data_IF_051501912903
#
_entry.id   IF_051501912903
#
_cell.length_a   1.000
_cell.length_b   1.000
_cell.length_c   1.000
_cell.angle_alpha   90.00
_cell.angle_beta   90.00
_cell.angle_gamma   90.00
#
_symmetry.space_group_name_H-M   'P 1'
#
loop_
_entity.id
_entity.type
_entity.pdbx_description
1 polymer ?
#
# COMPACT_ATOMS: atom_id res chain seq x y z
N UNK A 1 -8.41 -10.04 33.12
CA UNK A 1 -6.96 -10.75 34.19
C UNK A 1 -5.48 -11.22 33.41
N UNK A 2 -4.66 -11.44 34.15
CA UNK A 2 -3.40 -11.05 33.07
C UNK A 2 -3.45 -12.20 31.44
N UNK A 3 -4.01 -13.28 32.09
CA UNK A 3 -4.68 -14.64 30.62
C UNK A 3 -5.59 -13.80 29.48
N UNK A 4 -6.09 -12.24 29.85
CA UNK A 4 -7.13 -11.59 29.04
C UNK A 4 -5.96 -10.59 28.47
N UNK A 5 -5.04 -10.33 29.08
CA UNK A 5 -4.05 -9.89 28.37
C UNK A 5 -3.18 -9.94 27.42
N UNK A 6 -2.43 -11.62 27.62
CA UNK A 6 -2.37 -12.55 27.07
C UNK A 6 -2.90 -12.60 25.30
N UNK A 7 -3.82 -12.87 25.86
CA UNK A 7 -5.15 -13.04 24.35
C UNK A 7 -5.29 -11.89 23.47
N UNK A 8 -5.19 -10.87 23.72
CA UNK A 8 -4.52 -9.57 22.99
C UNK A 8 -3.50 -9.41 22.43
N UNK A 9 -2.71 -9.42 23.46
CA UNK A 9 -1.16 -9.60 23.00
C UNK A 9 -0.93 -10.57 21.95
N UNK A 10 -1.64 -11.67 21.89
CA UNK A 10 -1.21 -12.67 20.94
C UNK A 10 -2.16 -12.33 19.35
N UNK A 11 -2.92 -11.99 19.56
CA UNK A 11 -3.85 -11.50 18.70
C UNK A 11 -3.00 -10.58 17.88
N UNK A 12 -2.74 -9.35 18.52
CA UNK A 12 -2.01 -8.08 17.86
C UNK A 12 -0.59 -8.48 16.84
N UNK A 13 0.06 -9.74 17.78
CA UNK A 13 0.99 -10.28 16.97
C UNK A 13 0.80 -10.88 15.56
N UNK A 14 -1.06 -11.04 15.23
CA UNK A 14 -0.92 -12.23 14.29
C UNK A 14 -2.43 -11.39 13.41
N UNK A 15 -2.65 -10.55 13.98
CA UNK A 15 -3.58 -9.84 13.15
C UNK A 15 -4.27 -10.32 12.22
N UNK A 16 -3.67 -9.74 11.52
CA UNK A 16 -3.58 -9.79 9.56
C UNK A 16 -3.77 -11.15 9.14
N UNK A 17 -2.81 -12.33 9.33
CA UNK A 17 -2.69 -13.37 9.67
C UNK A 17 -4.16 -14.02 9.45
N UNK A 18 -4.73 -13.56 10.83
CA UNK A 18 -5.95 -14.40 11.35
C UNK A 18 -6.65 -13.50 10.62
N UNK A 19 -7.10 -12.76 9.84
CA UNK A 19 -7.86 -11.90 9.30
C UNK A 19 -7.97 -12.42 8.22
N UNK A 20 -6.85 -12.93 7.67
CA UNK A 20 -6.43 -13.10 6.34
C UNK A 20 -6.79 -14.89 6.14
N UNK A 21 -6.95 -15.71 6.94
CA UNK A 21 -6.89 -17.17 7.00
C UNK A 21 -8.62 -17.39 7.32
N UNK A 22 -9.22 -17.43 5.82
CA UNK A 22 -10.74 -17.08 5.57
C UNK A 22 -10.73 -18.63 4.86
N UNK A 23 -11.76 -19.72 5.46
CA UNK A 23 -12.14 -20.84 5.33
C UNK A 23 -13.62 -21.12 4.89
N UNK A 24 -13.88 -21.80 3.78
CA UNK A 24 -15.39 -22.30 3.68
C UNK A 24 -15.66 -22.96 4.32
N UNK A 25 -17.19 -23.15 4.80
CA UNK A 25 -18.12 -22.38 3.97
C UNK A 25 -17.70 -20.40 3.94
N UNK A 26 -18.00 -19.94 2.75
CA UNK A 26 -18.04 -18.30 2.55
C UNK A 26 -19.41 -17.90 2.12
N UNK A 27 -19.63 -17.24 3.36
CA UNK A 27 -21.01 -16.27 3.32
C UNK A 27 -21.09 -15.08 3.39
N UNK A 28 -22.50 -14.60 3.20
CA UNK A 28 -22.57 -13.48 3.71
C UNK A 28 -22.68 -13.09 5.46
N UNK A 29 -21.63 -11.78 5.75
CA UNK A 29 -21.11 -11.43 7.15
C UNK A 29 -21.55 -10.27 7.39
N UNK A 30 -22.69 -9.78 8.44
CA UNK A 30 -22.77 -8.65 9.15
C UNK A 30 -21.79 -8.15 9.63
N UNK A 31 -20.64 -8.73 9.99
CA UNK A 31 -19.47 -8.13 10.80
C UNK A 31 -19.62 -7.11 12.12
N UNK A 32 -21.38 -6.84 12.98
CA UNK A 32 -21.37 -6.43 13.73
C UNK A 32 -22.71 -7.05 14.46
N UNK A 33 -23.01 -8.00 14.85
CA UNK A 33 -23.72 -8.90 14.83
C UNK A 33 -23.98 -9.06 16.15
N UNK A 34 -24.65 -8.00 16.83
CA UNK A 34 -24.86 -8.44 18.39
C UNK A 34 -26.32 -7.48 19.03
N UNK A 35 -26.77 -7.91 19.86
CA UNK A 35 -27.89 -7.70 20.46
C UNK A 35 -28.32 -6.60 20.42
N UNK A 36 -27.43 -5.14 20.30
CA UNK A 36 -27.76 -3.86 19.59
C UNK A 36 -28.18 -3.75 18.86
N UNK A 37 -27.86 -4.51 17.53
CA UNK A 37 -28.33 -4.36 16.25
C UNK A 37 -29.38 -5.28 15.97
N UNK A 38 -30.18 -5.99 17.10
CA UNK A 38 -31.42 -6.54 16.61
C UNK A 38 -32.90 -6.19 17.55
N UNK A 39 -33.77 -5.97 16.80
CA UNK A 39 -35.06 -5.23 17.01
C UNK A 39 -36.10 -6.72 17.01
N UNK A 40 -36.51 -7.13 18.12
CA UNK A 40 -37.46 -7.83 18.58
C UNK A 40 -39.11 -7.97 18.56
N UNK A 41 -39.80 -8.46 17.58
CA UNK A 41 -41.14 -8.59 17.76
C UNK A 41 -41.66 -10.05 17.78
N UNK A 42 -42.45 -10.18 18.49
CA UNK A 42 -42.73 -11.74 18.83
C UNK A 42 -42.17 -12.58 18.84
N UNK A 43 -41.77 -13.65 17.63
CA UNK A 43 -41.03 -14.69 16.99
C UNK A 43 -39.75 -14.10 16.20
N UNK A 44 -40.27 -12.46 15.48
CA UNK A 44 -39.08 -12.26 14.47
C UNK A 44 -38.22 -11.02 14.97
N UNK A 45 -36.66 -11.62 13.93
CA UNK A 45 -35.86 -10.75 14.33
C UNK A 45 -35.29 -9.98 13.53
N UNK A 46 -35.50 -8.34 13.43
CA UNK A 46 -34.44 -7.83 12.19
C UNK A 46 -33.65 -7.14 12.99
N UNK A 47 -32.67 -7.49 11.96
CA UNK A 47 -31.61 -6.64 11.94
C UNK A 47 -31.09 -5.74 11.34
N UNK A 48 -30.27 -4.66 12.08
CA UNK A 48 -30.15 -3.51 11.42
C UNK A 48 -28.93 -3.18 11.71
N UNK A 49 -28.41 -2.11 10.96
CA UNK A 49 -26.55 -1.49 10.85
C UNK A 49 -25.86 -2.47 9.96
N UNK A 50 -25.91 -2.55 8.70
CA UNK A 50 -25.34 -3.56 7.88
C UNK A 50 -24.15 -2.72 7.76
N UNK A 51 -23.71 -1.82 7.66
CA UNK A 51 -22.16 -0.78 7.24
C UNK A 51 -21.18 -1.76 7.17
N UNK A 52 -21.24 -2.98 8.42
CA UNK A 52 -19.76 -4.05 8.52
C UNK A 52 -20.03 -5.07 7.50
N UNK A 53 -21.24 -4.87 6.60
CA UNK A 53 -21.62 -5.94 5.99
C UNK A 53 -20.06 -6.35 4.82
N UNK A 54 -19.71 -7.79 5.21
CA UNK A 54 -18.55 -8.55 4.04
C UNK A 54 -19.06 -9.68 3.67
N UNK A 55 -18.07 -10.30 2.63
CA UNK A 55 -18.42 -11.90 2.34
C UNK A 55 -17.03 -12.38 3.18
N UNK A 56 -17.63 -13.79 4.18
CA UNK A 56 -16.48 -13.90 5.42
C UNK A 56 -16.80 -15.52 5.76
N UNK A 57 -16.01 -16.52 6.25
CA UNK A 57 -16.47 -17.67 7.15
C UNK A 57 -17.96 -17.32 8.15
N UNK A 58 -18.67 -18.55 7.49
CA UNK A 58 -20.29 -18.13 7.74
C UNK A 58 -19.65 -18.68 9.19
N UNK A 59 -19.53 -18.93 9.82
CA UNK A 59 -19.56 -18.76 11.64
C UNK A 59 -19.03 -17.71 12.35
N UNK A 60 -18.47 -16.79 11.55
CA UNK A 60 -17.83 -15.42 12.11
C UNK A 60 -19.15 -14.55 13.10
N UNK A 61 -19.96 -14.37 12.74
CA UNK A 61 -21.10 -13.88 13.28
C UNK A 61 -21.77 -14.71 14.28
N UNK A 62 -21.96 -15.88 14.23
CA UNK A 62 -22.09 -16.55 14.86
C UNK A 62 -21.34 -16.74 16.18
N UNK A 63 -20.05 -16.69 15.98
CA UNK A 63 -18.95 -17.01 17.10
C UNK A 63 -19.02 -15.44 17.85
N UNK A 64 -19.23 -14.42 16.97
CA UNK A 64 -19.29 -13.11 17.97
C UNK A 64 -20.42 -12.70 18.58
N UNK A 65 -21.30 -13.09 18.41
CA UNK A 65 -22.67 -13.26 18.78
C UNK A 65 -22.64 -13.89 20.20
N UNK A 66 -22.22 -15.13 20.19
CA UNK A 66 -22.22 -15.92 21.18
C UNK A 66 -21.28 -15.79 22.49
N UNK A 67 -20.04 -15.18 22.28
CA UNK A 67 -18.71 -14.71 22.88
C UNK A 67 -19.06 -13.60 23.23
N UNK A 68 -19.40 -12.51 22.65
CA UNK A 68 -19.75 -11.29 22.96
C UNK A 68 -21.48 -10.63 23.70
N UNK A 69 -22.23 -11.68 23.35
CA UNK A 69 -23.43 -11.44 23.69
C UNK A 69 -24.27 -12.08 24.85
N UNK A 70 -23.69 -13.41 25.14
CA UNK A 70 -24.11 -14.38 26.63
C UNK A 70 -23.19 -13.81 27.26
N UNK A 71 -23.98 -13.98 28.89
CA UNK A 71 -22.83 -14.34 30.19
C UNK A 71 -22.08 -15.83 30.18
N UNK A 72 -20.90 -15.36 30.83
CA UNK A 72 -19.98 -16.71 30.38
C UNK A 72 -20.61 -17.87 30.93
N UNK A 73 -21.30 -17.87 31.93
CA UNK A 73 -21.96 -19.19 32.27
C UNK A 73 -23.03 -19.82 31.55
N UNK A 74 -23.65 -18.77 31.03
CA UNK A 74 -25.03 -19.07 30.10
C UNK A 74 -24.36 -19.77 29.10
N UNK A 75 -22.86 -19.30 28.33
CA UNK A 75 -22.41 -19.63 27.12
C UNK A 75 -21.81 -20.98 27.59
N UNK A 76 -21.18 -21.35 28.66
CA UNK A 76 -20.98 -22.65 28.77
C UNK A 76 -22.11 -23.77 29.06
N UNK A 77 -22.84 -23.55 29.27
CA UNK A 77 -24.24 -23.96 29.22
C UNK A 77 -24.99 -24.25 27.93
N UNK A 78 -24.78 -23.52 27.34
CA UNK A 78 -25.97 -23.73 25.94
C UNK A 78 -24.50 -23.56 24.46
N UNK A 79 -23.54 -23.18 24.47
CA UNK A 79 -22.46 -22.60 23.04
C UNK A 79 -23.07 -23.83 22.29
N UNK A 80 -22.54 -25.47 22.29
CA UNK A 80 -22.42 -25.92 21.66
C UNK A 80 -24.18 -26.41 21.02
N UNK A 81 -24.90 -26.58 21.75
CA UNK A 81 -26.35 -26.74 21.30
C UNK A 81 -26.62 -25.62 20.22
N UNK A 82 -26.26 -24.40 20.89
CA UNK A 82 -26.70 -23.15 19.64
C UNK A 82 -25.89 -23.29 18.11
N UNK A 83 -24.69 -23.76 18.71
CA UNK A 83 -23.84 -23.73 17.73
C UNK A 83 -23.99 -24.88 16.63
N UNK A 84 -24.69 -26.30 16.99
CA UNK A 84 -25.41 -27.26 16.58
C UNK A 84 -26.44 -27.19 15.58
N UNK A 85 -27.38 -26.00 16.28
CA UNK A 85 -28.87 -25.23 15.80
C UNK A 85 -28.29 -24.71 14.49
N UNK A 86 -27.28 -23.95 14.56
CA UNK A 86 -26.44 -23.33 13.81
C UNK A 86 -26.37 -23.83 12.13
N UNK A 87 -25.21 -24.96 12.29
CA UNK A 87 -24.71 -25.99 11.69
C UNK A 87 -26.06 -26.52 10.60
N UNK A 88 -27.09 -27.65 11.53
CA UNK A 88 -27.71 -27.78 11.08
C UNK A 88 -28.86 -27.41 10.23
N UNK A 89 -29.06 -25.99 10.50
CA UNK A 89 -29.79 -24.82 9.67
C UNK A 89 -28.94 -24.82 8.30
N UNK A 90 -27.65 -24.60 8.84
CA UNK A 90 -26.50 -24.40 7.20
C UNK A 90 -27.12 -25.44 5.95
N UNK A 91 -26.70 -27.30 7.00
CA UNK A 91 -26.92 -28.11 6.16
C UNK A 91 -28.47 -28.20 5.46
N UNK A 92 -29.39 -27.81 5.94
CA UNK A 92 -30.47 -28.03 5.44
C UNK A 92 -30.86 -26.86 4.55
N UNK A 93 -30.64 -25.97 4.61
CA UNK A 93 -30.39 -24.92 3.08
C UNK A 93 -29.32 -25.07 2.45
N UNK A 94 -28.86 -25.94 2.58
CA UNK A 94 -27.90 -26.93 1.16
C UNK A 94 -26.24 -26.76 1.57
N UNK A 95 -25.37 -26.26 2.39
CA UNK A 95 -24.13 -26.21 2.28
C UNK A 95 -23.65 -27.57 2.70
N UNK A 96 -22.62 -27.72 1.76
CA UNK A 96 -22.28 -29.48 1.46
C UNK A 96 -21.07 -29.19 2.33
N UNK A 97 -20.01 -30.50 2.43
CA UNK A 97 -18.73 -30.06 2.36
C UNK A 97 -18.33 -29.83 4.07
N UNK A 98 -19.34 -29.41 4.64
CA UNK A 98 -19.28 -29.08 6.09
C UNK A 98 -19.76 -30.15 7.51
N UNK A 99 -18.81 -30.83 7.88
CA UNK A 99 -19.39 -31.42 9.26
C UNK A 99 -18.72 -31.25 10.53
N UNK A 100 -19.51 -31.61 11.53
CA UNK A 100 -19.58 -30.81 12.50
C UNK A 100 -18.02 -30.62 13.39
N UNK A 101 -17.13 -31.10 12.73
CA UNK A 101 -15.71 -30.85 13.82
C UNK A 101 -15.24 -30.05 12.45
N UNK A 102 -15.40 -29.90 11.41
CA UNK A 102 -15.44 -28.76 10.56
C UNK A 102 -15.70 -27.63 11.28
N UNK A 103 -17.11 -27.58 11.17
CA UNK A 103 -17.65 -26.60 11.87
C UNK A 103 -17.41 -25.82 13.07
N UNK A 104 -17.40 -26.78 14.11
CA UNK A 104 -16.59 -26.77 15.67
C UNK A 104 -15.31 -25.96 15.73
N UNK A 105 -14.42 -26.38 15.30
CA UNK A 105 -12.72 -25.87 14.46
C UNK A 105 -13.52 -24.55 13.81
N UNK A 106 -14.13 -24.14 12.49
CA UNK A 106 -14.24 -22.57 12.18
C UNK A 106 -15.12 -21.85 13.07
N UNK A 107 -15.99 -22.26 14.12
CA UNK A 107 -17.01 -21.84 15.03
C UNK A 107 -15.56 -21.25 16.04
N UNK A 108 -14.29 -22.11 16.58
CA UNK A 108 -13.55 -21.19 17.57
C UNK A 108 -12.61 -20.75 17.45
N UNK A 109 -12.04 -20.29 15.40
CA UNK A 109 -11.31 -19.55 15.18
C UNK A 109 -12.18 -17.85 15.14
N UNK A 110 -13.07 -17.94 14.99
CA UNK A 110 -13.84 -16.11 14.86
C UNK A 110 -14.06 -16.14 16.29
N UNK A 111 -13.63 -16.21 17.60
CA UNK A 111 -13.89 -15.34 18.74
C UNK A 111 -13.21 -13.55 18.64
N UNK A 112 -11.79 -13.84 18.05
CA UNK A 112 -11.16 -12.64 17.98
C UNK A 112 -11.91 -11.46 17.08
N UNK A 113 -12.58 -11.65 16.49
CA UNK A 113 -13.56 -10.76 16.15
C UNK A 113 -14.23 -9.76 16.89
N UNK A 114 -14.48 -10.19 17.98
CA UNK A 114 -14.94 -9.39 19.29
C UNK A 114 -14.19 -8.68 20.11
N UNK A 115 -12.93 -8.98 20.05
CA UNK A 115 -12.27 -8.25 20.85
C UNK A 115 -11.59 -7.24 19.18
N UNK A 116 -11.52 -7.14 18.56
CA UNK A 116 -11.47 -6.02 17.44
C UNK A 116 -12.33 -5.28 17.45
N UNK A 117 -13.90 -5.61 17.42
CA UNK A 117 -14.81 -4.34 17.57
C UNK A 117 -15.25 -4.05 19.03
N UNK A 118 -14.52 -4.82 19.90
CA UNK A 118 -14.42 -3.57 21.12
C UNK A 118 -13.21 -3.01 21.62
N UNK A 119 -11.70 -3.41 21.29
CA UNK A 119 -10.34 -2.26 21.24
C UNK A 119 -10.30 -1.38 20.02
N UNK A 120 -11.04 -1.46 18.80
CA UNK A 120 -10.57 -0.63 17.76
C UNK A 120 -11.74 0.77 18.65
N UNK A 121 -13.15 0.32 18.41
CA UNK A 121 -14.27 2.04 18.71
C UNK A 121 -13.65 2.35 19.94
N UNK A 122 -13.19 1.64 20.96
CA UNK A 122 -12.78 2.41 22.43
C UNK A 122 -11.86 3.53 22.03
N UNK A 123 -10.59 3.07 21.43
CA UNK A 123 -9.63 3.98 20.26
C UNK A 123 -9.80 5.34 20.03
N UNK A 124 -11.38 5.25 19.25
CA UNK A 124 -11.76 6.28 18.10
C UNK A 124 -13.13 6.87 19.20
N UNK A 125 -13.76 6.64 19.97
CA UNK A 125 -14.87 7.11 20.53
C UNK A 125 -14.52 8.42 22.27
N UNK A 126 -15.43 8.75 22.07
CA UNK A 126 -15.15 9.61 23.61
C UNK A 126 -15.42 8.96 24.67
N UNK A 127 -14.14 8.84 25.43
CA UNK A 127 -14.58 8.22 26.65
C UNK A 127 -15.96 8.67 27.72
N UNK A 128 -16.15 7.47 28.48
CA UNK A 128 -16.84 7.74 28.87
C UNK A 128 -16.99 6.16 30.39
N UNK A 129 -17.69 6.90 31.43
CA UNK A 129 -17.08 5.52 32.08
C UNK A 129 -17.59 4.64 32.40
N UNK A 130 -19.32 4.62 31.38
CA UNK A 130 -20.40 3.77 31.02
C UNK A 130 -20.13 2.97 29.84
N UNK A 131 -19.08 4.14 28.93
CA UNK A 131 -19.01 3.32 27.61
C UNK A 131 -17.60 2.29 27.85
N UNK A 132 -16.68 2.53 28.77
CA UNK A 132 -15.52 1.79 29.42
C UNK A 132 -16.09 0.41 29.90
N UNK A 133 -16.78 0.86 30.70
CA UNK A 133 -16.90 -0.56 31.53
C UNK A 133 -17.86 -1.40 30.33
N UNK A 134 -18.84 -0.82 29.61
CA UNK A 134 -19.16 -1.54 28.13
C UNK A 134 -18.43 -2.53 27.38
N UNK A 135 -17.27 -1.90 26.94
CA UNK A 135 -15.89 -1.94 26.04
C UNK A 135 -15.38 -3.48 27.31
N UNK A 136 -14.86 -3.03 28.61
CA UNK A 136 -14.33 -4.05 29.18
C UNK A 136 -15.10 -4.91 29.38
N UNK A 137 -16.14 -5.29 29.83
CA UNK A 137 -17.34 -6.30 29.86
C UNK A 137 -17.04 -7.05 28.23
N UNK A 138 -16.94 -7.05 27.19
CA UNK A 138 -17.12 -7.27 25.83
C UNK A 138 -15.44 -7.77 26.44
N UNK A 139 -14.33 -7.71 26.05
CA UNK A 139 -12.78 -7.73 25.90
C UNK A 139 -13.21 -9.45 26.93
N UNK A 140 -13.68 -8.85 28.40
CA UNK A 140 -13.65 -9.43 29.31
C UNK A 140 -13.99 -11.41 29.02
N UNK A 141 -15.46 -11.09 28.17
CA UNK A 141 -16.45 -12.62 28.11
C UNK A 141 -16.09 -12.78 26.97
N UNK A 142 -15.39 -12.18 25.66
CA UNK A 142 -14.89 -13.04 24.34
C UNK A 142 -13.44 -13.76 24.86
N UNK A 143 -12.67 -12.44 25.92
CA UNK A 143 -11.26 -13.07 26.33
C UNK A 143 -11.70 -14.39 26.91
N UNK A 144 -12.20 -14.37 27.81
CA UNK A 144 -12.65 -15.61 28.51
C UNK A 144 -13.54 -16.98 27.52
N UNK A 145 -13.79 -16.72 26.43
CA UNK A 145 -14.77 -16.92 25.67
C UNK A 145 -13.29 -17.98 25.00
N UNK A 146 -12.44 -17.49 24.25
CA UNK A 146 -11.25 -17.85 23.36
C UNK A 146 -10.44 -18.93 23.89
N UNK A 147 -10.18 -18.45 25.53
CA UNK A 147 -9.61 -19.48 26.67
C UNK A 147 -9.99 -20.87 26.65
N UNK A 148 -11.70 -20.60 26.72
CA UNK A 148 -12.73 -22.12 27.32
C UNK A 148 -12.33 -22.77 25.88
N UNK A 149 -12.43 -21.89 24.60
CA UNK A 149 -12.38 -22.52 23.20
C UNK A 149 -11.15 -23.39 22.67
N UNK A 150 -9.71 -23.20 23.87
CA UNK A 150 -8.25 -23.29 22.86
C UNK A 150 -8.36 -22.44 21.55
N UNK A 151 -8.69 -20.97 21.16
CA UNK A 151 -8.77 -20.63 19.84
C UNK A 151 -7.29 -20.31 19.74
N UNK A 152 -6.55 -19.74 20.81
CA UNK A 152 -5.33 -19.49 20.79
C UNK A 152 -4.63 -20.81 20.43
N UNK A 153 -4.60 -21.99 20.41
CA UNK A 153 -4.27 -23.03 19.73
C UNK A 153 -4.31 -22.97 17.88
N UNK A 154 -5.94 -22.35 17.33
CA UNK A 154 -5.79 -22.09 15.98
C UNK A 154 -5.38 -20.89 15.32
N UNK A 155 -4.68 -19.84 15.91
CA UNK A 155 -4.04 -18.78 15.72
C UNK A 155 -3.03 -19.18 14.53
N UNK A 156 -3.00 -18.60 13.88
CA UNK A 156 -1.47 -19.20 12.81
C UNK A 156 -0.07 -18.65 13.54
N UNK A 157 1.01 -18.88 13.01
CA UNK A 157 2.28 -18.72 13.52
C UNK A 157 2.31 -17.25 12.94
N UNK A 158 3.35 -16.81 14.53
CA UNK A 158 3.61 -15.29 14.38
C UNK A 158 4.60 -15.42 13.21
N UNK A 159 4.35 -14.29 12.37
CA UNK A 159 5.25 -14.14 10.89
C UNK A 159 4.65 -15.00 9.71
N UNK A 160 3.42 -15.45 10.10
CA UNK A 160 2.96 -16.04 8.52
C UNK A 160 2.09 -15.63 7.75
N UNK A 161 1.64 -13.91 8.31
CA UNK A 161 1.43 -13.22 6.94
C UNK A 161 2.04 -13.29 6.17
N UNK A 162 1.68 -13.80 5.05
CA UNK A 162 2.66 -13.64 3.39
C UNK A 162 1.78 -12.11 3.40
N UNK A 163 3.26 -11.07 2.83
CA UNK A 163 2.68 -10.34 2.28
C UNK A 163 1.74 -10.52 0.50
N UNK A 164 0.78 -9.78 0.45
CA UNK A 164 0.78 -9.88 -0.78
C UNK A 164 0.72 -9.40 -1.91
N UNK A 165 0.65 -10.17 -2.83
CA UNK A 165 1.11 -10.41 -4.25
C UNK A 165 -0.19 -9.84 -5.26
N UNK A 166 0.53 -8.80 -5.99
CA UNK A 166 -0.52 -8.43 -7.16
C UNK A 166 -0.70 -9.64 -7.93
N UNK A 167 -2.03 -9.38 -8.74
CA UNK A 167 -2.40 -10.45 -9.95
C UNK A 167 -1.49 -9.94 -11.05
N UNK A 168 -1.41 -10.70 -11.84
CA UNK A 168 -0.47 -10.28 -13.39
C UNK A 168 -1.62 -9.50 -13.80
N UNK A 169 -3.17 -9.77 -14.12
CA UNK A 169 -3.58 -8.71 -14.46
C UNK A 169 -3.95 -7.36 -13.86
N UNK A 170 -3.12 -6.73 -12.96
CA UNK A 170 -2.74 -5.35 -12.04
C UNK A 170 -1.96 -4.80 -13.12
N UNK A 171 -1.22 -5.35 -13.88
CA UNK A 171 0.15 -4.45 -14.62
C UNK A 171 -1.17 -3.79 -15.69
N UNK A 172 -2.21 -4.50 -16.13
CA UNK A 172 -3.69 -3.67 -16.75
C UNK A 172 -4.11 -2.41 -16.28
N UNK A 173 -4.54 -1.48 -17.14
CA UNK A 173 -5.58 -0.95 -16.63
C UNK A 173 -7.05 -1.27 -16.20
N UNK A 174 -7.16 -0.43 -14.84
CA UNK A 174 -8.63 -0.86 -13.84
C UNK A 174 -9.62 -0.09 -14.23
N UNK A 175 -10.38 -0.37 -13.59
CA UNK A 175 -12.53 0.52 -14.08
C UNK A 175 -12.06 1.70 -13.25
N UNK A 176 -12.57 2.82 -13.89
CA UNK A 176 -12.53 3.97 -13.03
C UNK A 176 -13.91 4.40 -12.44
N UNK A 177 -13.22 4.57 -11.00
CA UNK A 177 -14.14 4.83 -9.99
C UNK A 177 -14.69 6.17 -9.92
N UNK A 178 -15.86 6.60 -9.52
CA UNK A 178 -16.57 8.05 -9.26
C UNK A 178 -15.83 8.74 -8.47
N UNK A 179 -14.44 8.76 -7.80
CA UNK A 179 -14.10 10.11 -7.28
C UNK A 179 -13.14 11.04 -8.38
N UNK A 180 -13.15 12.08 -7.95
CA UNK A 180 -12.85 13.72 -9.04
C UNK A 180 -11.67 13.07 -9.09
N UNK A 181 -10.87 12.99 -8.35
CA UNK A 181 -9.06 12.72 -8.58
C UNK A 181 -8.90 11.22 -8.24
N UNK A 182 -10.00 10.24 -9.65
CA UNK A 182 -9.49 9.29 -9.57
C UNK A 182 -8.28 9.06 -10.58
N UNK A 183 -7.16 8.72 -10.46
CA UNK A 183 -5.68 8.28 -10.77
C UNK A 183 -5.55 6.79 -11.48
N UNK A 184 -4.62 6.09 -12.23
CA UNK A 184 -3.92 4.97 -12.30
C UNK A 184 -2.40 5.14 -12.97
N UNK A 185 -1.39 5.54 -12.29
CA UNK A 185 -0.35 5.62 -12.50
C UNK A 185 0.84 4.70 -12.80
N UNK A 186 1.16 4.17 -13.61
CA UNK A 186 2.82 3.54 -13.53
C UNK A 186 4.26 4.45 -13.25
N UNK A 187 5.09 3.80 -12.71
CA UNK A 187 6.47 4.84 -12.36
C UNK A 187 7.52 3.51 -12.76
N UNK A 188 8.60 3.90 -13.25
CA UNK A 188 9.63 3.45 -13.74
C UNK A 188 10.96 4.11 -13.18
N UNK A 189 11.52 3.96 -12.23
CA UNK A 189 12.71 4.40 -11.90
C UNK A 189 13.75 3.38 -12.49
N UNK A 190 14.75 4.26 -12.82
CA UNK A 190 16.15 3.44 -12.59
C UNK A 190 17.57 4.43 -12.40
N UNK A 191 19.07 3.65 -12.02
CA UNK A 191 19.84 4.26 -11.68
C UNK A 191 21.10 3.55 -12.44
N UNK A 192 21.99 3.88 -12.88
CA UNK A 192 23.16 3.16 -13.40
C UNK A 192 24.14 2.92 -11.92
N UNK A 193 24.53 2.07 -12.16
CA UNK A 193 25.45 1.06 -10.98
C UNK A 193 26.37 1.78 -10.21
N UNK A 194 27.40 2.43 -11.09
CA UNK A 194 27.75 3.74 -10.75
C UNK A 194 27.28 4.85 -10.19
N UNK A 195 26.00 5.45 -9.52
CA UNK A 195 25.45 6.36 -9.82
C UNK A 195 25.73 7.77 -10.60
N UNK A 196 26.20 7.36 -11.76
CA UNK A 196 26.53 8.46 -12.69
C UNK A 196 25.32 8.88 -13.61
N UNK A 197 24.08 8.27 -13.43
CA UNK A 197 22.65 8.49 -14.38
C UNK A 197 21.88 8.17 -13.52
N UNK A 198 20.55 8.86 -13.58
CA UNK A 198 19.20 8.50 -13.21
C UNK A 198 18.61 8.81 -13.88
N UNK A 199 17.18 7.68 -13.92
CA UNK A 199 15.88 7.89 -14.91
C UNK A 199 14.95 7.88 -13.65
N UNK A 200 13.68 8.48 -13.97
CA UNK A 200 12.25 8.26 -13.84
C UNK A 200 11.60 8.91 -14.87
N UNK A 201 10.70 7.85 -15.00
CA UNK A 201 9.45 8.04 -15.48
C UNK A 201 7.90 7.43 -15.30
N UNK A 202 7.07 8.27 -15.47
CA UNK A 202 5.83 8.54 -14.93
C UNK A 202 4.84 8.48 -15.92
N UNK A 203 3.55 7.63 -16.27
CA UNK A 203 2.42 7.58 -16.89
C UNK A 203 0.97 7.55 -16.01
N UNK A 204 0.43 8.79 -16.13
CA UNK A 204 -0.42 8.74 -14.96
C UNK A 204 -1.65 9.66 -15.85
N UNK A 205 -2.79 8.07 -15.72
CA UNK A 205 -4.49 8.35 -16.19
C UNK A 205 -4.80 9.17 -15.21
N UNK A 206 -5.50 9.91 -15.82
CA UNK A 206 -6.81 10.73 -14.92
C UNK A 206 -8.30 11.14 -15.73
N UNK A 207 -8.76 10.17 -15.33
CA UNK A 207 -10.17 10.16 -16.72
C UNK A 207 -11.21 11.43 -16.12
N UNK A 208 -11.13 11.22 -14.72
CA UNK A 208 -12.08 12.78 -14.06
C UNK A 208 -11.49 14.03 -13.95
N UNK A 209 -10.17 14.05 -14.43
CA UNK A 209 -9.42 15.48 -14.22
C UNK A 209 -10.09 16.62 -15.21
N UNK A 210 -10.98 16.66 -16.61
CA UNK A 210 -11.53 17.26 -16.33
C UNK A 210 -12.81 16.43 -17.71
N UNK A 211 -13.40 17.22 -18.51
CA UNK A 211 -14.57 16.66 -19.27
C UNK A 211 -13.98 15.62 -20.05
N UNK A 212 -13.20 15.70 -20.52
CA UNK A 212 -12.47 14.72 -21.89
C UNK A 212 -11.29 14.00 -20.70
N UNK A 213 -11.34 13.89 -20.08
CA UNK A 213 -9.96 13.52 -19.17
C UNK A 213 -8.30 13.80 -19.60
N UNK A 214 -7.64 13.55 -18.94
CA UNK A 214 -6.14 13.51 -19.41
C UNK A 214 -4.74 12.32 -18.58
N UNK A 215 -3.98 12.17 -19.80
CA UNK A 215 -2.58 11.46 -18.96
C UNK A 215 -1.68 12.70 -19.09
N UNK A 216 -1.14 12.23 -17.34
CA UNK A 216 0.08 13.20 -17.15
C UNK A 216 1.49 12.17 -17.63
N UNK A 217 2.49 12.65 -18.50
CA UNK A 217 3.30 12.25 -18.79
C UNK A 217 4.50 12.93 -17.95
N UNK A 218 5.33 12.08 -17.22
CA UNK A 218 6.32 13.11 -17.14
C UNK A 218 7.87 12.02 -17.15
N UNK A 219 8.78 12.67 -17.40
CA UNK A 219 10.31 12.17 -17.74
C UNK A 219 11.11 12.98 -17.03
N UNK A 220 12.06 12.10 -16.27
CA UNK A 220 13.73 12.82 -15.89
C UNK A 220 14.58 12.13 -16.26
N UNK A 221 15.65 12.72 -16.17
CA UNK A 221 17.26 12.11 -17.24
C UNK A 221 17.77 13.09 -15.70
N UNK A 222 18.58 12.95 -15.08
CA UNK A 222 19.84 13.48 -14.14
C UNK A 222 20.94 12.69 -14.39
N UNK A 223 21.96 13.82 -14.01
CA UNK A 223 22.89 13.17 -14.07
C UNK A 223 24.12 13.73 -12.66
N UNK A 224 24.63 13.59 -11.79
CA UNK A 224 25.28 14.77 -10.78
C UNK A 224 25.97 15.85 -11.19
N UNK A 225 25.83 16.92 -11.09
CA UNK A 225 26.82 18.41 -11.39
C UNK A 225 26.14 18.45 -12.73
N UNK A 226 25.05 17.91 -13.57
CA UNK A 226 24.92 18.39 -14.83
C UNK A 226 23.04 19.21 -14.73
N UNK A 227 22.52 19.70 -15.87
CA UNK A 227 21.33 20.15 -15.58
C UNK A 227 20.38 18.78 -15.40
N UNK A 228 19.64 18.90 -15.02
CA UNK A 228 17.77 18.16 -14.59
C UNK A 228 17.31 17.96 -15.89
N UNK A 229 17.04 17.07 -16.51
CA UNK A 229 16.03 17.55 -17.60
C UNK A 229 14.97 16.74 -17.61
N UNK A 230 13.95 17.45 -17.80
CA UNK A 230 12.81 17.35 -17.30
C UNK A 230 11.77 17.54 -18.81
N UNK A 231 11.25 16.89 -18.45
CA UNK A 231 9.50 16.57 -19.97
C UNK A 231 8.54 15.94 -18.75
N UNK A 232 7.73 17.52 -18.94
CA UNK A 232 6.52 16.80 -18.09
C UNK A 232 5.15 17.76 -19.15
N UNK A 233 4.39 16.77 -19.28
CA UNK A 233 3.06 17.22 -20.37
C UNK A 233 1.74 16.41 -20.12
N UNK A 234 0.64 17.04 -20.24
CA UNK A 234 -0.57 16.69 -20.24
C UNK A 234 -1.19 16.31 -21.86
N UNK A 235 -1.61 15.19 -21.89
CA UNK A 235 -1.68 14.50 -23.16
C UNK A 235 -3.25 14.17 -22.83
N UNK A 236 -3.82 13.95 -24.38
CA UNK A 236 -5.08 12.83 -24.39
C UNK A 236 -4.60 11.73 -23.84
N UNK A 237 -6.04 11.23 -23.03
CA UNK A 237 -6.09 9.76 -22.64
C UNK A 237 -5.53 8.51 -23.96
N UNK A 238 -4.63 7.92 -23.06
CA UNK A 238 -4.51 6.71 -24.34
C UNK A 238 -5.35 5.66 -25.04
N UNK A 239 -5.68 5.52 -26.11
CA UNK A 239 -6.64 5.12 -26.48
C UNK A 239 -6.44 2.93 -25.78
N UNK A 240 -7.34 2.59 -25.48
CA UNK A 240 -7.23 0.54 -24.87
C UNK A 240 -7.55 0.91 -23.77
N UNK A 241 -7.91 -0.47 -23.15
CA UNK A 241 -7.48 -0.95 -21.94
C UNK A 241 -6.27 -2.34 -21.71
N UNK A 242 -5.24 -2.25 -21.07
CA UNK A 242 -4.42 -3.16 -20.90
C UNK A 242 -2.85 -2.65 -20.06
N UNK A 243 -2.00 -3.37 -20.69
CA UNK A 243 -0.80 -3.03 -19.86
C UNK A 243 0.27 -2.42 -20.34
N UNK A 244 -0.30 -2.67 -22.17
CA UNK A 244 0.82 -1.56 -22.78
C UNK A 244 -0.29 -0.46 -23.02
N UNK A 245 0.64 1.05 -22.96
CA UNK A 245 0.18 2.19 -22.96
C UNK A 245 1.13 3.42 -24.19
N UNK A 246 0.68 3.58 -24.72
CA UNK A 246 0.75 4.68 -26.07
C UNK A 246 0.78 6.52 -25.66
N UNK A 247 1.33 7.27 -25.32
CA UNK A 247 1.18 8.86 -25.18
C UNK A 247 1.90 9.43 -26.52
N UNK A 248 1.25 10.42 -27.25
CA UNK A 248 1.86 11.33 -28.00
C UNK A 248 1.25 12.86 -27.28
N UNK A 249 2.16 13.35 -27.06
CA UNK A 249 2.06 14.64 -26.66
C UNK A 249 2.67 15.50 -28.19
N UNK A 250 2.59 17.06 -27.58
CA UNK A 250 3.65 17.93 -28.06
C UNK A 250 5.15 18.05 -27.90
N UNK A 251 5.35 17.68 -27.00
CA UNK A 251 6.94 17.37 -26.87
C UNK A 251 7.38 16.07 -26.79
N UNK A 252 6.77 14.84 -26.64
CA UNK A 252 7.49 13.82 -27.03
C UNK A 252 6.11 12.73 -27.17
N UNK A 253 7.11 11.48 -27.55
CA UNK A 253 5.94 10.03 -27.95
C UNK A 253 6.63 8.93 -26.84
N UNK A 254 5.76 8.45 -26.02
CA UNK A 254 6.51 7.29 -25.01
C UNK A 254 5.27 5.75 -25.53
N UNK A 255 6.26 4.71 -25.54
CA UNK A 255 5.41 3.33 -25.21
C UNK A 255 6.23 2.83 -24.08
N UNK A 256 5.01 2.05 -23.08
CA UNK A 256 5.24 1.05 -22.42
C UNK A 256 5.01 -0.02 -22.70
N UNK A 257 5.79 -1.18 -22.41
CA UNK A 257 5.16 -2.55 -22.91
C UNK A 257 5.61 -3.31 -22.00
N UNK A 258 4.56 -4.14 -21.74
CA UNK A 258 4.60 -4.90 -20.84
C UNK A 258 4.76 -6.72 -21.87
N UNK A 259 6.27 -6.73 -21.76
CA UNK A 259 6.44 -8.03 -22.32
C UNK A 259 6.13 -9.24 -21.15
N UNK A 260 6.17 -9.17 -19.98
CA UNK A 260 5.87 -10.56 -19.50
C UNK A 260 5.03 -9.81 -18.01
N UNK A 261 3.94 -10.19 -17.61
CA UNK A 261 3.01 -9.70 -16.27
C UNK A 261 4.10 -9.63 -14.92
N UNK A 262 4.55 -9.10 -14.24
CA UNK A 262 4.76 -8.68 -13.38
C UNK A 262 6.60 -8.90 -13.04
N UNK A 263 6.76 -9.26 -14.26
CA UNK A 263 8.41 -9.81 -14.63
C UNK A 263 9.09 -8.92 -15.72
N UNK A 264 8.31 -8.38 -16.70
CA UNK A 264 9.22 -7.29 -17.55
C UNK A 264 8.61 -6.39 -18.29
N UNK A 265 9.45 -5.09 -17.98
CA UNK A 265 8.79 -4.49 -18.90
C UNK A 265 9.53 -3.40 -19.43
N UNK A 266 9.41 -2.96 -21.26
CA UNK A 266 10.12 -1.78 -21.56
C UNK A 266 9.13 -0.55 -21.78
N UNK A 267 10.21 0.38 -21.71
CA UNK A 267 9.37 1.79 -21.86
C UNK A 267 10.87 2.62 -22.62
N UNK A 268 10.08 2.97 -23.78
CA UNK A 268 10.80 4.22 -24.86
C UNK A 268 10.09 5.26 -24.88
N UNK A 269 11.06 6.19 -25.17
CA UNK A 269 10.97 7.82 -24.90
C UNK A 269 11.86 8.22 -26.22
N UNK A 270 10.74 9.42 -26.61
CA UNK A 270 11.79 10.23 -27.87
C UNK A 270 11.43 11.91 -27.80
N UNK A 271 12.09 12.63 -27.35
CA UNK A 271 11.38 14.09 -27.40
C UNK A 271 12.22 15.25 -26.90
N UNK A 272 11.76 16.24 -26.88
CA UNK A 272 11.93 17.73 -26.24
C UNK A 272 11.75 17.50 -25.18
N UNK A 273 13.15 17.36 -23.91
CA UNK A 273 12.66 18.03 -23.05
C UNK A 273 13.64 19.65 -22.39
N UNK A 274 13.14 20.17 -21.02
CA UNK A 274 13.95 21.11 -20.62
C UNK A 274 14.96 20.64 -19.82
N UNK A 275 16.16 21.15 -20.24
CA UNK A 275 17.32 21.32 -19.61
C UNK A 275 17.14 22.18 -18.40
N UNK A 276 17.33 22.13 -17.04
CA UNK A 276 17.19 23.07 -15.61
C UNK A 276 18.57 23.00 -14.67
N UNK A 277 19.54 24.07 -15.21
CA UNK A 277 20.96 24.08 -14.06
C UNK A 277 20.61 24.62 -12.74
N UNK A 278 19.59 24.74 -12.05
CA UNK A 278 18.83 24.30 -11.06
C UNK A 278 17.84 24.08 -10.79
N UNK A 279 18.37 22.34 -10.44
CA UNK A 279 17.29 21.41 -10.04
C UNK A 279 15.82 21.52 -9.65
N UNK A 280 16.11 23.06 -8.97
CA UNK A 280 14.59 23.27 -7.79
C UNK A 280 13.59 24.10 -9.01
N UNK A 281 14.39 24.75 -10.25
CA UNK A 281 13.77 25.45 -10.89
C UNK A 281 12.24 24.82 -11.80
N UNK A 282 11.96 23.62 -11.66
CA UNK A 282 11.00 23.07 -11.79
C UNK A 282 10.12 23.42 -11.06
N UNK A 283 10.03 23.18 -9.42
CA UNK A 283 9.08 24.03 -8.62
C UNK A 283 8.57 25.13 -8.47
N UNK A 284 9.18 26.47 -9.67
CA UNK A 284 8.58 27.37 -9.73
C UNK A 284 8.22 27.62 -10.82
N UNK A 285 7.85 26.57 -11.94
CA UNK A 285 7.26 26.44 -13.25
C UNK A 285 8.19 27.08 -13.96
N UNK A 286 9.30 27.53 -14.01
CA UNK A 286 10.65 27.73 -14.79
C UNK A 286 10.97 26.90 -15.85
N UNK A 287 10.73 27.72 -17.20
CA UNK A 287 10.96 26.62 -18.22
C UNK A 287 12.63 26.63 -18.35
N UNK A 288 13.12 25.44 -18.69
CA UNK A 288 14.57 24.83 -19.25
C UNK A 288 14.88 24.81 -20.64
N UNK A 289 16.00 25.06 -21.04
CA UNK A 289 17.09 24.84 -22.13
C UNK A 289 16.16 23.63 -23.34
N UNK A 290 15.38 23.90 -24.12
CA UNK A 290 15.14 22.89 -25.26
C UNK A 290 16.55 21.58 -25.59
N UNK A 291 16.04 20.57 -25.53
CA UNK A 291 17.34 19.34 -25.36
C UNK A 291 16.20 18.44 -25.79
N UNK A 292 16.83 17.83 -27.12
CA UNK A 292 16.73 16.07 -27.41
C UNK A 292 17.24 15.26 -26.66
N UNK A 293 15.84 14.17 -26.05
CA UNK A 293 15.73 13.05 -25.70
C UNK A 293 15.44 11.50 -26.39
N UNK A 294 16.36 10.48 -25.91
CA UNK A 294 15.48 9.61 -26.10
C UNK A 294 16.09 7.93 -24.84
N UNK A 295 14.86 7.65 -24.64
CA UNK A 295 15.33 6.17 -23.90
C UNK A 295 14.87 4.74 -24.50
N UNK A 296 15.19 3.50 -24.25
CA UNK A 296 14.91 2.35 -24.39
C UNK A 296 16.02 1.92 -23.58
N UNK A 297 14.79 1.78 -22.38
CA UNK A 297 14.84 0.92 -21.16
C UNK A 297 13.84 -0.49 -20.81
N UNK A 298 14.31 -1.38 -19.90
CA UNK A 298 13.99 -2.52 -19.57
C UNK A 298 14.27 -2.89 -18.36
N UNK A 299 13.06 -3.13 -17.46
CA UNK A 299 13.26 -3.63 -16.11
C UNK A 299 12.81 -4.86 -16.26
N UNK A 300 13.52 -5.67 -15.69
CA UNK A 300 13.62 -7.28 -15.38
C UNK A 300 12.99 -7.29 -13.80
N UNK A 301 12.23 -7.91 -13.63
CA UNK A 301 11.91 -7.97 -12.12
C UNK A 301 12.94 -8.72 -11.23
N UNK A 302 13.87 -8.32 -9.96
CA UNK A 302 14.67 -8.52 -9.38
C UNK A 302 14.60 -8.81 -7.93
N UNK A 303 13.39 -9.25 -7.74
CA UNK A 303 12.86 -9.99 -6.35
C UNK A 303 11.40 -10.11 -6.42
N UNK A 304 10.78 -9.75 -5.02
CA UNK A 304 9.30 -10.37 -4.86
C UNK A 304 8.47 -8.88 -5.21
N UNK A 305 7.51 -9.32 -6.24
CA UNK A 305 5.98 -8.45 -6.22
C UNK A 305 5.18 -8.01 -5.36
N UNK A 306 5.50 -6.65 -4.50
CA UNK A 306 5.04 -6.64 -3.18
C UNK A 306 3.33 -5.61 -3.15
N UNK A 307 2.14 -6.44 -3.15
CA UNK A 307 1.09 -5.43 -3.06
C UNK A 307 0.43 -5.14 -1.79
N UNK A 308 0.45 -3.73 -1.78
CA UNK A 308 -0.10 -2.93 -0.44
C UNK A 308 -1.20 -3.33 0.31
N UNK A 309 -1.94 -3.59 1.07
CA UNK A 309 -2.51 -3.79 1.90
C UNK A 309 -4.10 -2.71 2.22
N UNK A 310 -3.33 -1.55 2.36
CA UNK A 310 -4.10 -0.29 2.64
C UNK A 310 -4.42 0.60 1.22
N UNK A 311 -3.70 0.44 0.26
CA UNK A 311 -4.27 0.87 -0.63
C UNK A 311 -4.34 0.37 -2.23
N UNK A 312 -5.07 0.24 -3.34
CA UNK A 312 -4.85 -0.40 -4.66
C UNK A 312 -3.20 0.30 -5.48
N UNK A 313 -2.35 -0.47 -4.92
CA UNK A 313 -1.13 -0.20 -5.57
C UNK A 313 -0.21 -1.80 -5.28
N UNK A 314 0.57 -1.69 -5.77
CA UNK A 314 1.61 -2.62 -6.19
C UNK A 314 3.25 -1.98 -6.25
N UNK A 315 4.83 -2.58 -5.52
CA UNK A 315 5.59 -2.31 -5.84
C UNK A 315 6.87 -3.37 -6.34
N UNK A 316 7.74 -3.40 -7.58
CA UNK A 316 8.34 -4.22 -7.69
C UNK A 316 9.87 -3.89 -7.90
N UNK A 317 11.07 -4.12 -7.29
CA UNK A 317 12.12 -3.86 -7.44
C UNK A 317 12.75 -5.04 -8.74
N UNK A 318 13.25 -3.90 -9.52
CA UNK A 318 14.23 -4.18 -10.60
C UNK A 318 15.76 -4.02 -11.58
N UNK A 319 15.89 -4.86 -11.84
CA UNK A 319 17.28 -4.52 -12.47
C UNK A 319 16.73 -3.99 -13.86
N UNK A 320 17.40 -2.75 -14.33
CA UNK A 320 17.18 -2.20 -15.50
C UNK A 320 18.70 -1.60 -16.32
N UNK A 321 17.93 -2.49 -17.39
CA UNK A 321 18.95 -2.42 -18.95
C UNK A 321 18.50 -1.49 -19.75
N UNK A 322 19.80 -0.50 -20.83
CA UNK A 322 19.45 -0.09 -22.18
C UNK A 322 20.38 1.40 -22.26
N UNK A 323 19.33 2.24 -22.88
CA UNK A 323 20.58 3.16 -23.43
C UNK A 323 19.54 4.33 -23.30
N UNK A 324 20.06 5.57 -22.70
CA UNK A 324 19.94 6.70 -22.49
C UNK A 324 20.55 7.79 -23.68
N UNK A 325 19.63 8.85 -24.22
CA UNK A 325 19.99 9.75 -25.24
C UNK A 325 19.84 11.27 -24.92
N UNK A 326 20.77 12.55 -24.63
CA UNK A 326 20.82 13.72 -24.01
C UNK A 326 21.68 14.76 -25.33
N UNK A 327 20.81 15.26 -26.34
CA UNK A 327 21.46 16.07 -27.03
C UNK A 327 22.61 15.69 -28.05
N UNK A 328 22.08 14.35 -28.21
CA UNK A 328 22.73 13.60 -28.84
C UNK A 328 24.27 12.79 -28.37
N UNK A 329 24.23 13.15 -27.21
CA UNK A 329 25.00 12.07 -26.53
C UNK A 329 24.72 10.83 -25.22
N UNK A 330 24.94 9.56 -26.25
CA UNK A 330 24.49 8.27 -25.81
C UNK A 330 25.03 7.71 -24.49
N UNK A 331 24.61 7.29 -23.55
CA UNK A 331 24.78 6.84 -22.29
C UNK A 331 24.03 5.44 -22.00
N UNK A 332 24.82 4.26 -21.96
CA UNK A 332 24.26 2.86 -21.03
C UNK A 332 23.56 3.20 -19.73
N UNK A 333 22.50 2.55 -19.34
CA UNK A 333 22.09 2.54 -18.55
C UNK A 333 22.37 0.90 -17.96
N UNK A 334 22.89 0.71 -16.95
CA UNK A 334 22.67 -0.81 -15.92
C UNK A 334 22.84 -0.80 -14.52
N UNK A 335 22.04 -1.00 -14.09
CA UNK A 335 21.53 -0.72 -12.23
C UNK A 335 20.43 -1.28 -11.71
N UNK A 336 20.18 -0.81 -10.84
CA UNK A 336 18.95 -0.91 -9.97
C UNK A 336 17.89 -0.02 -10.64
N UNK A 337 16.49 -0.23 -10.27
CA UNK A 337 15.43 0.25 -10.60
C UNK A 337 14.59 -0.56 -9.92
N UNK A 338 13.11 0.20 -10.23
CA UNK A 338 11.99 0.55 -9.42
C UNK A 338 10.40 0.15 -10.49
N UNK A 339 9.49 -0.37 -10.15
CA UNK A 339 8.12 -0.64 -10.75
C UNK A 339 7.10 -0.27 -9.51
N UNK A 340 6.55 1.06 -10.34
CA UNK A 340 5.10 1.30 -9.28
C UNK A 340 4.17 0.78 -9.89
N UNK A 341 2.48 0.70 -9.71
CA UNK A 341 1.27 0.67 -10.05
C UNK A 341 0.48 0.99 -9.37
N UNK A 342 -0.39 2.04 -8.98
CA UNK A 342 -0.94 2.34 -8.66
C UNK A 342 -2.45 2.77 -9.05
N UNK A 343 -3.74 2.64 -8.53
CA UNK A 343 -4.90 2.91 -9.28
C UNK A 343 -6.08 3.36 -7.98
N UNK A 344 -7.21 4.38 -8.12
CA UNK A 344 -7.71 4.31 -7.40
C UNK A 344 -8.15 6.03 -6.93
N UNK A 345 -9.15 6.76 -6.27
CA UNK A 345 -9.30 7.63 -5.75
C UNK A 345 -8.10 7.94 -4.78
N UNK A 346 -6.83 9.27 -5.42
CA UNK A 346 -5.35 9.92 -5.48
C UNK A 346 -5.83 11.24 -5.22
N UNK A 347 -6.14 11.84 -3.55
CA UNK A 347 -5.98 13.50 -3.93
C UNK A 347 -4.28 13.51 -2.97
N UNK A 348 -3.51 13.85 -4.17
CA UNK A 348 -1.94 14.30 -4.03
C UNK A 348 -1.98 15.25 -3.28
N UNK A 349 -2.76 16.06 -2.75
CA UNK A 349 -3.09 17.37 -2.38
C UNK A 349 -3.85 17.38 -0.67
N UNK A 350 -4.06 16.42 -0.21
CA UNK A 350 -4.83 16.04 0.58
C UNK A 350 -3.48 15.44 1.97
N UNK A 351 -2.00 15.25 1.43
CA UNK A 351 -1.80 15.06 2.65
C UNK A 351 0.20 15.27 2.32
N UNK A 352 0.61 15.46 2.90
CA UNK A 352 2.48 15.25 2.62
C UNK A 352 2.98 13.89 2.61
N UNK A 353 4.02 13.53 2.42
CA UNK A 353 4.58 12.54 2.03
C UNK A 353 5.81 12.22 1.82
N UNK A 354 6.51 10.89 2.29
CA UNK A 354 8.06 10.55 1.45
C UNK A 354 7.44 9.03 1.11
N UNK A 355 8.48 9.13 -0.12
CA UNK A 355 8.04 7.94 -1.45
C UNK A 355 9.60 6.95 -1.08
N UNK A 356 9.93 5.98 -0.65
CA UNK A 356 11.20 5.17 -1.47
C UNK A 356 10.94 4.02 -1.43
N UNK A 357 12.16 4.01 -2.53
CA UNK A 357 12.70 2.37 -3.10
C UNK A 357 14.20 2.64 -3.15
N UNK A 358 14.77 1.61 -2.48
CA UNK A 358 15.91 1.87 -2.33
C UNK A 358 17.21 0.33 -2.72
N UNK A 359 18.16 0.02 -3.09
CA UNK A 359 19.10 -1.05 -3.53
C UNK A 359 19.86 -1.15 -2.99
N UNK A 360 20.48 -1.94 -1.81
CA UNK A 360 21.24 -2.21 -1.44
C UNK A 360 22.47 -2.86 -2.20
N UNK A 361 23.79 -2.80 -1.51
CA UNK A 361 25.03 -3.85 -2.15
C UNK A 361 24.68 -5.14 -1.93
N UNK A 362 24.34 -5.42 -0.84
CA UNK A 362 24.04 -6.65 -0.24
C UNK A 362 23.30 -7.69 -0.86
N UNK A 363 22.33 -6.54 -1.67
CA UNK A 363 21.05 -7.70 -2.61
C UNK A 363 20.12 -7.26 -2.09
N UNK A 364 19.80 -6.42 -0.85
CA UNK A 364 18.57 -6.21 0.20
C UNK A 364 17.64 -5.21 -1.02
N UNK A 365 16.50 -5.09 -0.57
CA UNK A 365 15.40 -3.98 -1.50
C UNK A 365 15.02 -3.89 -0.58
N UNK A 366 14.71 -2.55 -0.42
CA UNK A 366 13.50 -1.71 0.18
C UNK A 366 12.46 -0.65 -0.15
N UNK A 367 11.53 -0.67 -0.04
CA UNK A 367 10.07 0.36 0.07
C UNK A 367 9.63 0.72 1.11
N UNK A 368 9.46 2.34 1.49
CA UNK A 368 8.80 3.16 2.83
C UNK A 368 8.23 4.02 2.04
N UNK A 369 6.86 4.40 2.50
CA UNK A 369 6.51 5.38 2.75
C UNK A 369 5.81 5.64 4.28
N UNK A 370 6.14 7.41 3.94
CA UNK A 370 5.83 7.16 5.60
C UNK A 370 4.86 8.91 5.55
N UNK A 371 4.31 9.41 6.20
CA UNK A 371 3.46 10.91 6.02
C UNK A 371 3.70 11.22 7.41
N UNK A 372 4.60 12.61 7.02
CA UNK A 372 5.66 13.34 8.22
C UNK A 372 4.32 13.84 9.05
N UNK A 373 3.25 14.11 9.05
CA UNK A 373 2.02 14.75 9.88
C UNK A 373 1.71 12.84 10.75
N UNK A 374 1.99 11.83 10.51
CA UNK A 374 1.34 10.88 11.24
C UNK A 374 3.04 9.82 11.61
N UNK A 375 3.98 10.79 12.54
CA UNK A 375 4.92 9.18 12.34
C UNK A 375 5.28 8.08 12.83
N UNK A 376 3.86 7.80 12.98
CA UNK A 376 4.06 6.55 13.71
C UNK A 376 3.22 5.10 12.75
N UNK A 377 3.15 6.30 11.35
CA UNK A 377 2.57 5.57 10.20
C UNK A 377 3.31 4.89 8.98
N UNK A 378 3.28 3.69 8.85
CA UNK A 378 4.69 3.54 7.27
C UNK A 378 3.69 2.45 6.90
N UNK A 379 3.65 2.86 5.58
CA UNK A 379 3.84 0.79 4.84
C UNK A 379 4.99 0.91 3.77
N UNK A 380 5.43 -0.31 3.89
CA UNK A 380 6.22 -0.78 2.66
C UNK A 380 7.15 -2.01 3.72
N UNK A 381 8.24 -2.53 2.75
CA UNK A 381 8.71 -3.63 2.76
C UNK A 381 10.42 -3.70 3.31
N UNK A 382 11.19 -4.60 3.95
CA UNK A 382 12.42 -5.06 3.64
C UNK A 382 12.18 -6.44 3.15
N UNK A 383 12.79 -6.62 2.22
CA UNK A 383 13.35 -7.82 1.31
C UNK A 383 15.08 -8.26 1.43
N UNK A 384 15.00 -9.63 1.28
CA UNK A 384 16.80 -9.99 1.37
C UNK A 384 16.26 -11.54 0.94
N UNK A 385 16.79 -11.54 -0.74
CA UNK A 385 16.79 -12.73 -1.14
C UNK A 385 15.13 -13.15 -1.46
N UNK A 386 14.70 -13.89 -0.99
CA UNK A 386 13.50 -14.48 -0.56
C UNK A 386 12.48 -14.32 0.25
N UNK A 387 13.10 -13.58 1.12
CA UNK A 387 12.67 -13.18 2.57
C UNK A 387 12.43 -11.98 2.54
N UNK A 388 10.45 -11.68 2.17
CA UNK A 388 10.20 -10.53 2.36
C UNK A 388 9.46 -10.25 3.79
N UNK A 389 9.60 -9.13 4.04
CA UNK A 389 8.77 -8.29 5.73
C UNK A 389 8.08 -7.13 5.11
N UNK A 390 6.77 -7.14 5.84
CA UNK A 390 6.40 -5.87 6.06
C UNK A 390 6.45 -5.24 6.85
N UNK A 391 6.39 -3.95 6.60
CA UNK A 391 6.93 -2.63 7.77
C UNK A 391 5.82 -2.33 8.40
N UNK A 392 5.62 -2.84 9.50
CA UNK A 392 4.56 -1.90 10.44
C UNK A 392 4.50 -0.67 11.13
N UNK A 393 5.35 0.26 10.98
CA UNK A 393 5.86 1.21 11.12
C UNK A 393 7.16 1.66 10.60
N UNK A 394 6.92 3.23 9.75
CA UNK A 394 8.59 3.42 9.55
C UNK A 394 8.41 4.94 9.85
N UNK A 395 9.45 5.50 10.09
CA UNK A 395 9.87 7.26 10.14
C UNK A 395 10.52 7.24 9.43
N UNK A 396 10.10 8.67 8.59
CA UNK A 396 11.29 9.61 8.09
C UNK A 396 11.91 10.97 8.81
N UNK A 397 12.86 11.51 8.48
CA UNK A 397 12.99 12.77 8.35
C UNK A 397 13.96 13.75 7.19
N UNK A 398 13.90 14.54 7.29
CA UNK A 398 14.69 15.57 5.73
C UNK A 398 14.82 17.08 6.97
N UNK A 399 16.33 17.03 5.89
CA UNK A 399 16.76 18.87 5.94
C UNK A 399 16.50 19.28 4.51
N UNK A 400 15.80 20.54 4.68
CA UNK A 400 15.05 20.92 3.68
C UNK A 400 16.26 22.42 3.07
N UNK A 401 16.32 22.09 1.96
CA UNK A 401 17.39 23.37 1.51
C UNK A 401 16.59 24.59 1.08
N UNK A 402 16.93 25.94 1.09
CA UNK A 402 16.09 27.33 1.00
C UNK A 402 15.40 27.10 -0.62
N UNK A 403 15.60 26.31 -1.10
CA UNK A 403 15.35 26.32 -2.51
C UNK A 403 14.27 25.43 -2.74
N UNK A 404 13.68 24.79 -1.59
CA UNK A 404 12.71 23.80 -2.00
C UNK A 404 12.99 22.39 -1.60
N UNK A 405 14.28 22.11 -1.93
CA UNK A 405 14.72 20.52 -2.06
C UNK A 405 15.21 20.32 -1.03
N UNK A 406 16.04 18.22 -0.81
CA UNK A 406 15.89 18.10 0.18
C UNK A 406 17.73 17.78 0.21
N UNK A 407 18.12 18.63 1.47
CA UNK A 407 19.46 18.49 1.68
C UNK A 407 19.72 16.89 1.98
N UNK A 408 19.37 16.44 3.22
CA UNK A 408 19.69 15.02 3.95
C UNK A 408 18.14 14.57 4.07
N UNK A 409 17.86 13.18 4.18
CA UNK A 409 16.97 12.46 4.71
C UNK A 409 17.44 11.42 5.48
N UNK A 410 16.60 10.68 6.27
CA UNK A 410 16.62 9.73 6.99
C UNK A 410 15.67 8.82 6.49
N UNK A 411 15.39 7.66 7.32
CA UNK A 411 14.38 6.50 7.31
C UNK A 411 14.74 5.86 8.54
N UNK A 412 14.13 5.42 9.64
CA UNK A 412 13.72 4.81 10.55
C UNK A 412 12.79 3.53 10.36
N UNK A 413 13.23 2.34 10.71
CA UNK A 413 12.32 1.47 10.63
C UNK A 413 12.72 0.31 11.76
N UNK A 414 11.79 -0.67 11.97
CA UNK A 414 11.23 -0.96 13.40
C UNK A 414 12.48 -2.05 13.59
N UNK A 415 13.11 -2.09 14.90
CA UNK A 415 14.30 -2.77 15.47
C UNK A 415 14.54 -4.31 14.89
N UNK A 416 15.54 -4.44 14.52
CA UNK A 416 16.25 -5.58 13.89
C UNK A 416 15.75 -4.98 12.59
N UNK A 417 15.45 -4.12 11.66
CA UNK A 417 15.30 -3.92 10.16
C UNK A 417 16.29 -2.57 9.84
N UNK A 418 15.86 -2.04 9.14
CA UNK A 418 17.44 -0.99 8.42
C UNK A 418 16.91 0.74 9.07
N UNK A 419 17.76 0.98 9.51
CA UNK A 419 18.07 2.97 9.37
C UNK A 419 19.28 3.20 8.43
N UNK A 420 18.39 4.15 7.92
CA UNK A 420 19.19 4.05 6.50
C UNK A 420 19.49 5.42 6.60
N UNK A 421 20.61 6.15 6.42
CA UNK A 421 20.84 7.67 5.95
C UNK A 421 20.47 7.84 4.31
N UNK A 422 19.84 9.27 3.40
CA UNK A 422 20.12 9.10 2.45
C UNK A 422 21.15 10.52 1.68
N UNK A 423 21.49 10.61 1.17
CA UNK A 423 22.20 11.77 0.50
C UNK A 423 21.84 11.66 -0.74
N UNK A 424 21.20 13.03 -1.27
CA UNK A 424 20.52 13.77 -2.79
C UNK A 424 21.67 13.86 -3.43
N UNK A 425 22.02 12.77 -4.83
CA UNK A 425 22.81 13.66 -5.71
C UNK A 425 22.31 13.91 -6.73
N UNK A 426 21.12 14.15 -7.35
CA UNK A 426 20.91 14.95 -8.30
C UNK A 426 19.49 14.73 -8.13
N UNK A 427 18.50 15.69 -8.76
CA UNK A 427 16.76 15.77 -8.55
C UNK A 427 15.61 16.44 -10.25
N UNK A 428 14.72 15.13 -10.04
CA UNK A 428 13.86 15.50 -11.07
C UNK A 428 12.44 16.40 -9.82
N UNK A 429 12.57 17.69 -10.49
CA UNK A 429 11.36 17.71 -9.65
C UNK A 429 10.16 18.33 -9.91
N UNK A 430 9.07 18.27 -10.15
CA UNK A 430 7.59 18.87 -10.48
C UNK A 430 7.12 19.62 -9.75
N UNK A 431 6.17 21.03 -10.21
CA UNK A 431 4.99 21.62 -9.56
C UNK A 431 4.11 20.80 -10.13
N UNK A 432 3.07 20.47 -8.91
CA UNK A 432 2.00 19.77 -9.22
C UNK A 432 0.72 20.73 -9.11
N UNK A 433 -0.22 21.29 -9.99
CA UNK A 433 -1.15 22.33 -9.77
C UNK A 433 -2.46 21.05 -10.08
N UNK A 434 -3.93 21.32 -8.92
CA UNK A 434 -5.06 21.00 -8.75
C UNK A 434 -5.51 21.45 -9.80
N UNK A 435 -6.83 21.05 -9.90
CA UNK A 435 -7.88 21.92 -11.15
C UNK A 435 -8.33 22.80 -9.83
N UNK A 436 -8.65 22.68 -8.90
CA UNK A 436 -8.94 23.99 -7.68
C UNK A 436 -7.73 24.94 -7.24
N UNK A 437 -6.77 24.43 -7.58
CA UNK A 437 -5.47 26.00 -7.52
C UNK A 437 -4.72 25.41 -6.23
N UNK A 438 -5.22 23.76 -6.10
CA UNK A 438 -3.94 23.65 -4.53
C UNK A 438 -2.61 23.50 -5.55
N UNK A 439 -1.65 24.03 -4.60
CA UNK A 439 -0.12 23.43 -5.56
C UNK A 439 0.70 22.33 -4.14
N UNK A 440 1.27 21.65 -4.68
CA UNK A 440 1.96 20.52 -4.02
C UNK A 440 3.50 20.73 -4.77
N UNK A 441 4.65 20.83 -4.17
CA UNK A 441 5.98 20.41 -4.59
C UNK A 441 6.95 19.44 -4.68
N UNK A 442 7.15 18.31 -5.52
CA UNK A 442 7.59 17.40 -5.57
C UNK A 442 8.97 16.90 -6.30
N UNK A 443 9.62 16.84 -5.27
CA UNK A 443 11.02 16.41 -5.51
C UNK A 443 11.30 15.51 -5.06
N UNK A 444 11.86 15.13 -6.60
CA UNK A 444 12.27 13.85 -6.48
C UNK A 444 13.72 13.45 -6.53
N UNK A 445 14.15 12.89 -5.84
CA UNK A 445 15.72 12.63 -5.86
C UNK A 445 16.56 11.12 -6.33
N UNK A 446 17.52 11.15 -6.87
CA UNK A 446 18.19 9.89 -7.18
C UNK A 446 19.08 10.42 -5.59
N UNK A 447 19.31 9.40 -4.79
CA UNK A 447 19.78 8.87 -3.13
C UNK A 447 21.22 8.46 -3.45
N UNK A 448 22.13 8.49 -2.99
CA UNK A 448 23.15 7.30 -2.13
C UNK A 448 22.22 7.10 -0.70
N UNK A 449 22.73 5.47 -0.92
CA UNK A 449 22.45 5.39 0.44
C UNK A 449 23.16 4.48 1.53
N UNK A 450 22.94 5.10 2.56
CA UNK A 450 24.13 4.16 3.80
C UNK A 450 23.18 3.53 5.18
N UNK A 451 23.38 2.24 5.21
CA UNK A 451 22.96 2.01 6.39
C UNK A 451 23.93 2.29 7.69
N UNK A 452 23.39 2.50 8.83
CA UNK A 452 23.93 2.36 10.27
C UNK A 452 24.97 1.30 10.14
N UNK A 453 25.26 0.15 9.28
CA UNK A 453 25.89 -1.19 9.39
C UNK A 453 27.07 -0.85 8.97
N UNK A 454 26.65 0.39 7.83
CA UNK A 454 27.39 0.41 6.39
C UNK A 454 27.40 -0.31 4.77
N UNK A 455 26.12 -0.90 5.05
CA UNK A 455 25.91 -1.07 3.34
C UNK A 455 25.50 -0.18 2.74
N UNK A 456 26.28 0.15 1.61
CA UNK A 456 25.83 1.24 0.63
C UNK A 456 24.95 0.87 -0.36
N UNK A 457 24.21 1.72 -1.22
CA UNK A 457 23.05 1.47 -1.68
C UNK A 457 22.62 2.63 -2.62
N UNK A 458 21.66 2.67 -3.41
CA UNK A 458 21.37 3.72 -4.50
C UNK A 458 19.70 3.82 -4.33
N UNK A 459 18.97 4.63 -4.49
CA UNK A 459 17.82 4.41 -4.88
C UNK A 459 16.89 5.64 -5.24
N UNK A 460 15.42 5.91 -5.20
CA UNK A 460 14.94 6.97 -5.29
C UNK A 460 14.10 7.40 -4.51
N UNK A 461 14.05 8.56 -4.31
CA UNK A 461 13.28 9.21 -2.80
C UNK A 461 12.22 10.25 -3.77
N UNK A 462 10.97 10.02 -2.83
CA UNK A 462 10.16 11.40 -2.98
C UNK A 462 9.79 12.37 -1.78
N UNK A 463 9.29 13.26 -1.80
CA UNK A 463 8.56 13.93 -1.23
C UNK A 463 7.55 14.56 -1.80
N UNK A 464 6.13 14.84 -1.31
CA UNK A 464 5.11 15.40 -1.93
C UNK A 464 4.90 16.39 -0.68
N UNK A 465 5.13 17.74 -0.75
CA UNK A 465 5.03 18.88 0.13
C UNK A 465 3.69 19.68 -0.29
N UNK A 466 2.76 19.77 0.35
CA UNK A 466 1.64 20.74 -0.40
C UNK A 466 1.96 22.47 0.16
N UNK A 467 1.46 22.88 -0.65
CA UNK A 467 1.72 24.40 -0.28
C UNK A 467 0.54 24.88 0.67
N UNK A 468 0.40 25.67 1.64
CA UNK A 468 -1.04 26.01 2.56
C UNK A 468 -0.86 27.42 2.12
#
# INVERSE_FOLDING_TARGET
>A
APEHAEVCERLVEVLDAWESDRRPPMGLVHGDYRLDNMLFHGEEVTVVDWQTLSIGPAMRDAAYFLTGGLKVEDRREHEESLVRAYHDELLAQGVKNFDWETCWEEYRRQPFLGLIMAIAPAMIVQRTDRGDDMFMAVVERTAQAILDLGSLELLPAPGTSSALRPDPADEGTHETGPEDLWNESWYFDAIADDGSLGVYYRLGRLPNWDDEGACMLAVCIVRPGEPAIMLVEETPLPEGAGPDQEVRGESGHSEQICEEPLQRFRVRVEGTAGAHADHSAPLRGEAGEPVEIAFDLVWETDGIPYQWRLSTRYEIPCRVSGTVTVGGESFELNGPGQRDHSWGGRDWWASDWMWSALHLADGTHTHAVTVPTHPDFGVGYVQRGEDLRELGAVTSSAVESADGLTESAAIGMPPGELDVELEPLAFGAMLLEAPDGRVSHFPRAMCRVRTAEGVEGLGWVEWNRNQR
#
